data_IF_211451053702
#
_entry.id   IF_211451053702
#
_cell.length_a   1.000
_cell.length_b   1.000
_cell.length_c   1.000
_cell.angle_alpha   90.00
_cell.angle_beta   90.00
_cell.angle_gamma   90.00
#
_symmetry.space_group_name_H-M   'P 1'
#
loop_
_entity.id
_entity.type
_entity.pdbx_description
1 polymer ?
#
# COMPACT_ATOMS: atom_id res chain seq x y z
N UNK A 1 -15.23 23.51 -3.00
CA UNK A 1 -14.93 23.02 -1.86
C UNK A 1 -13.44 22.49 -2.36
N UNK A 2 -12.97 22.93 -1.94
CA UNK A 2 -11.16 22.87 -2.44
C UNK A 2 -10.96 21.28 -1.95
N UNK A 3 -10.40 20.56 -2.87
CA UNK A 3 -10.01 19.28 -2.64
C UNK A 3 -9.64 18.78 -1.81
N UNK A 4 -8.44 19.70 -0.76
CA UNK A 4 -7.99 19.05 0.06
C UNK A 4 -9.07 19.80 1.41
N UNK A 5 -10.04 20.18 1.38
CA UNK A 5 -10.76 19.94 2.67
C UNK A 5 -11.90 18.99 2.39
N UNK A 6 -12.10 18.01 1.41
CA UNK A 6 -12.89 17.39 0.92
C UNK A 6 -11.71 15.79 1.71
N UNK A 7 -10.52 15.51 1.01
CA UNK A 7 -9.59 14.48 1.69
C UNK A 7 -9.05 14.37 2.95
N UNK A 8 -9.17 15.16 3.93
CA UNK A 8 -9.65 15.88 5.14
C UNK A 8 -10.56 15.72 6.03
N UNK A 9 -11.86 15.89 5.17
CA UNK A 9 -12.50 15.56 5.86
C UNK A 9 -12.58 14.49 6.51
N UNK A 10 -13.91 14.51 7.55
CA UNK A 10 -14.18 12.95 8.17
C UNK A 10 -14.82 11.77 7.73
N UNK A 11 -15.50 12.48 6.91
CA UNK A 11 -16.27 11.21 6.20
C UNK A 11 -15.04 10.47 5.16
N UNK A 12 -14.09 11.21 4.70
CA UNK A 12 -13.18 10.04 4.08
C UNK A 12 -12.13 9.21 5.10
N UNK A 13 -12.03 9.28 6.20
CA UNK A 13 -11.13 8.59 6.88
C UNK A 13 -12.10 7.37 7.84
N UNK A 14 -11.40 5.90 7.83
CA UNK A 14 -12.21 5.32 8.54
C UNK A 14 -10.87 5.00 9.68
N UNK A 15 -11.47 4.29 10.41
CA UNK A 15 -10.35 3.66 11.69
C UNK A 15 -10.24 2.02 11.62
N UNK A 16 -8.92 1.92 12.11
CA UNK A 16 -8.80 0.10 12.04
C UNK A 16 -7.95 0.04 13.78
N UNK A 17 -7.99 -1.28 13.93
CA UNK A 17 -6.89 -1.45 15.18
C UNK A 17 -6.91 -0.75 16.58
N UNK A 18 -8.79 -0.48 16.68
CA UNK A 18 -9.38 -0.49 17.62
C UNK A 18 -8.62 1.28 17.72
N UNK A 19 -9.43 1.97 16.87
CA UNK A 19 -8.76 3.81 16.51
C UNK A 19 -7.64 4.04 16.61
N UNK A 20 -6.63 2.97 16.67
CA UNK A 20 -5.17 3.46 16.40
C UNK A 20 -4.51 4.14 15.40
N UNK A 21 -5.08 2.95 13.96
CA UNK A 21 -4.90 3.67 12.74
C UNK A 21 -5.97 4.38 11.74
N UNK A 22 -5.80 5.22 11.21
CA UNK A 22 -6.81 5.92 10.33
C UNK A 22 -6.66 5.43 8.98
N UNK A 23 -7.19 5.27 8.19
CA UNK A 23 -7.34 4.71 6.80
C UNK A 23 -8.60 5.28 6.03
N UNK A 24 -7.46 6.27 5.00
CA UNK A 24 -8.55 7.06 4.10
C UNK A 24 -9.39 6.12 3.26
N UNK A 25 -10.53 5.86 3.16
CA UNK A 25 -11.43 5.49 2.43
C UNK A 25 -12.17 6.51 1.38
N UNK A 26 -11.91 7.50 0.69
CA UNK A 26 -12.39 8.30 0.00
C UNK A 26 -11.50 7.74 -1.43
N UNK A 27 -12.21 9.05 -2.72
CA UNK A 27 -11.65 8.69 -3.89
C UNK A 27 -9.86 8.77 -3.99
N UNK A 28 -9.50 7.86 -5.41
CA UNK A 28 -8.18 7.79 -5.66
C UNK A 28 -7.08 9.14 -5.35
N UNK A 29 -6.18 9.00 -4.71
CA UNK A 29 -5.30 10.20 -4.58
C UNK A 29 -4.23 10.29 -5.72
N UNK A 30 -4.56 11.59 -6.74
CA UNK A 30 -3.37 11.56 -7.41
C UNK A 30 -2.04 12.00 -7.40
N UNK A 31 -2.35 12.43 -6.15
CA UNK A 31 -0.97 13.51 -5.37
C UNK A 31 -1.16 12.51 -3.91
N UNK A 32 0.45 12.51 -3.55
CA UNK A 32 0.91 12.21 -2.24
C UNK A 32 0.08 13.22 -0.98
N UNK A 33 -0.08 13.21 -0.18
CA UNK A 33 -0.91 13.74 0.71
C UNK A 33 0.14 14.88 1.58
N UNK A 34 0.10 15.83 1.91
CA UNK A 34 0.69 16.69 2.92
C UNK A 34 1.25 16.33 4.19
N UNK A 35 2.57 15.49 4.79
CA UNK A 35 2.81 15.52 5.95
C UNK A 35 2.50 16.03 7.02
N UNK A 36 2.43 17.40 7.18
CA UNK A 36 2.18 17.53 8.14
C UNK A 36 0.79 18.10 8.24
N UNK A 37 -0.54 18.02 7.00
CA UNK A 37 -2.16 18.33 7.10
C UNK A 37 -2.58 16.27 7.86
N UNK A 38 -1.89 15.14 7.39
CA UNK A 38 -2.08 14.02 8.16
C UNK A 38 -1.57 13.84 9.37
N UNK A 39 -0.51 14.48 10.02
CA UNK A 39 0.04 14.56 11.13
C UNK A 39 -1.09 15.58 11.83
N UNK A 40 -1.56 16.55 11.63
CA UNK A 40 -2.51 17.37 11.92
C UNK A 40 -3.50 16.65 12.27
N UNK A 41 -4.18 15.49 11.93
CA UNK A 41 -5.28 14.71 11.24
C UNK A 41 -5.48 13.55 12.21
N UNK A 42 -3.94 12.90 12.62
CA UNK A 42 -3.59 11.91 13.13
C UNK A 42 -3.73 12.30 14.94
N UNK A 43 -3.12 13.25 14.96
CA UNK A 43 -3.42 14.08 16.18
C UNK A 43 -4.74 14.24 16.72
N UNK A 44 -5.60 15.22 16.16
CA UNK A 44 -6.96 15.60 16.11
C UNK A 44 -8.35 14.16 16.52
N UNK A 45 -7.15 13.06 15.93
CA UNK A 45 -8.30 11.88 16.14
C UNK A 45 -7.71 11.03 17.41
N UNK A 46 -6.54 11.43 17.46
CA UNK A 46 -6.13 9.91 19.31
C UNK A 46 -5.30 9.08 18.07
N UNK A 47 -5.13 9.19 17.16
CA UNK A 47 -4.45 7.85 16.42
C UNK A 47 -2.73 7.40 16.43
N UNK A 48 -2.39 6.51 16.08
CA UNK A 48 -1.00 6.97 15.90
C UNK A 48 -0.36 6.92 15.19
N UNK A 49 -1.24 6.30 13.73
CA UNK A 49 -0.89 7.04 12.60
C UNK A 49 -1.65 6.42 11.33
N UNK A 50 -1.60 7.12 10.42
CA UNK A 50 -2.50 7.01 8.85
C UNK A 50 -2.20 5.93 7.56
N UNK A 51 -2.79 5.67 6.87
CA UNK A 51 -2.66 5.07 5.84
C UNK A 51 -3.49 5.82 4.39
N UNK A 52 -2.91 5.83 3.52
CA UNK A 52 -3.69 6.70 2.35
C UNK A 52 -3.52 6.19 0.86
N UNK A 53 -2.25 5.68 0.67
CA UNK A 53 -2.39 4.71 -0.28
C UNK A 53 -2.89 2.96 -0.25
N UNK A 54 -3.66 2.65 -1.45
CA UNK A 54 -4.88 1.72 -1.48
C UNK A 54 -4.01 0.76 -2.28
N UNK A 55 -3.06 0.85 -3.15
CA UNK A 55 -2.66 0.41 -4.43
C UNK A 55 -1.50 -0.61 -4.06
N UNK A 56 -1.56 -1.59 -3.72
CA UNK A 56 -0.64 -2.64 -4.35
C UNK A 56 -0.99 -3.32 -5.34
N UNK A 57 -1.82 -3.20 -6.26
CA UNK A 57 -1.74 -3.15 -7.84
C UNK A 57 -1.97 -2.44 -8.88
N UNK A 58 -0.99 -1.42 -8.46
CA UNK A 58 -1.46 0.02 -9.76
C UNK A 58 -1.52 -0.76 -11.08
N UNK A 59 -2.37 -0.26 -11.98
CA UNK A 59 -1.98 0.04 -13.54
C UNK A 59 -1.73 0.71 -13.92
N UNK A 60 -0.89 1.83 -13.12
CA UNK A 60 -0.02 2.47 -13.86
C UNK A 60 1.62 2.52 -12.99
N UNK A 61 2.10 2.80 -13.83
CA UNK A 61 3.58 2.44 -13.50
C UNK A 61 4.11 3.61 -12.45
N UNK A 62 4.53 3.19 -11.29
CA UNK A 62 5.17 4.21 -10.58
C UNK A 62 6.57 3.64 -9.85
N UNK A 63 6.87 3.95 -9.03
CA UNK A 63 8.75 4.00 -8.66
C UNK A 63 8.32 2.62 -7.97
N UNK A 64 8.05 1.30 -8.00
CA UNK A 64 8.77 0.27 -7.39
C UNK A 64 7.75 -0.10 -5.92
N UNK A 65 7.14 -1.25 -6.59
CA UNK A 65 7.03 -2.39 -4.50
C UNK A 65 7.44 -3.74 -5.64
N UNK A 66 8.44 -3.73 -4.99
CA UNK A 66 9.21 -5.37 -5.10
C UNK A 66 9.20 -5.76 -3.96
N UNK A 67 7.80 -7.22 -4.32
CA UNK A 67 8.12 -8.04 -2.94
C UNK A 67 9.52 -8.82 -3.39
N UNK A 68 10.30 -8.83 -2.68
CA UNK A 68 12.10 -9.63 -2.65
C UNK A 68 11.78 -10.71 -1.74
N UNK A 69 11.20 -11.86 -2.02
CA UNK A 69 11.20 -12.85 -1.26
C UNK A 69 12.35 -13.18 -0.70
N UNK A 70 13.14 -13.24 0.02
CA UNK A 70 15.01 -13.71 0.45
C UNK A 70 14.45 -14.94 0.98
N UNK A 71 13.29 -15.58 1.18
CA UNK A 71 13.12 -16.90 1.83
C UNK A 71 13.31 -18.01 0.42
N UNK A 72 14.64 -18.24 0.69
CA UNK A 72 14.92 -19.77 -0.07
C UNK A 72 13.72 -20.41 0.37
N UNK A 73 13.22 -21.82 -0.50
CA UNK A 73 11.92 -22.03 -0.68
C UNK A 73 10.45 -21.92 0.08
N UNK A 74 10.39 -20.27 -0.14
CA UNK A 74 9.32 -19.74 0.17
C UNK A 74 7.89 -20.50 0.12
N UNK A 75 6.77 -21.34 0.91
CA UNK A 75 6.03 -21.75 0.84
C UNK A 75 4.82 -21.09 1.53
N UNK A 76 3.90 -20.95 0.33
CA UNK A 76 2.59 -20.36 0.65
C UNK A 76 2.08 -21.08 1.77
N UNK A 77 2.18 -21.99 2.16
CA UNK A 77 1.27 -22.82 2.83
C UNK A 77 1.78 -22.90 4.28
N UNK A 78 2.90 -21.79 4.82
CA UNK A 78 3.15 -21.67 5.89
C UNK A 78 2.95 -20.35 6.35
N UNK A 79 1.87 -19.67 5.34
CA UNK A 79 0.88 -18.83 6.13
C UNK A 79 0.11 -19.32 6.34
N UNK A 80 -0.49 -19.08 8.09
CA UNK A 80 -1.47 -19.87 8.92
C UNK A 80 -2.65 -19.19 8.55
N UNK A 81 -3.03 -17.98 7.91
CA UNK A 81 -4.65 -17.48 7.67
C UNK A 81 -4.96 -17.66 6.22
N UNK A 82 -6.01 -18.47 5.98
CA UNK A 82 -6.39 -18.49 4.83
C UNK A 82 -6.69 -17.27 4.01
N UNK A 83 -7.05 -16.36 4.33
CA UNK A 83 -7.41 -15.10 3.73
C UNK A 83 -6.40 -14.55 3.35
N UNK A 84 -5.17 -14.90 4.25
CA UNK A 84 -3.91 -14.42 3.46
C UNK A 84 -3.21 -15.06 2.32
N UNK A 85 -3.81 -16.42 2.54
CA UNK A 85 -2.89 -16.92 1.32
C UNK A 85 -4.20 -16.77 -0.07
N UNK A 86 -5.44 -16.63 0.20
CA UNK A 86 -6.62 -16.14 -0.51
C UNK A 86 -5.78 -14.83 -1.67
N UNK A 87 -5.77 -13.61 -0.65
CA UNK A 87 -5.26 -12.63 -1.18
C UNK A 87 -3.54 -12.82 -1.93
N UNK A 88 -2.83 -13.44 -1.66
CA UNK A 88 -1.89 -13.51 -2.17
C UNK A 88 -1.84 -14.34 -3.93
N UNK A 89 -2.71 -15.33 -3.59
CA UNK A 89 -2.49 -15.91 -4.96
C UNK A 89 -3.31 -15.22 -6.10
N UNK A 90 -4.37 -14.31 -5.44
CA UNK A 90 -5.34 -13.34 -5.70
C UNK A 90 -4.43 -12.34 -6.65
N UNK A 91 -3.81 -12.29 -5.83
CA UNK A 91 -3.08 -11.15 -6.65
C UNK A 91 -1.73 -11.07 -7.12
N UNK A 92 -0.98 -12.63 -7.12
CA UNK A 92 -0.09 -13.22 -7.86
C UNK A 92 -0.98 -13.47 -9.31
N UNK A 93 -1.97 -13.79 -9.36
CA UNK A 93 -2.41 -13.77 -10.80
C UNK A 93 -2.38 -12.73 -11.46
N UNK A 94 -2.60 -11.46 -11.26
CA UNK A 94 -2.72 -10.24 -11.88
C UNK A 94 -0.87 -9.79 -11.82
N UNK A 95 0.05 -10.64 -11.54
CA UNK A 95 1.41 -9.92 -11.53
C UNK A 95 2.17 -10.77 -12.75
N UNK A 96 2.64 -10.25 -13.49
CA UNK A 96 3.56 -10.71 -14.20
C UNK A 96 5.15 -11.32 -13.90
N UNK A 97 4.81 -12.45 -13.98
CA UNK A 97 5.91 -13.47 -13.49
C UNK A 97 7.24 -13.50 -14.35
N UNK A 98 8.30 -12.67 -14.16
CA UNK A 98 9.82 -13.25 -15.11
C UNK A 98 11.10 -13.66 -14.39
N UNK A 99 11.45 -14.32 -15.18
CA UNK A 99 13.14 -14.72 -14.23
C UNK A 99 13.75 -13.45 -14.47
N UNK A 100 14.44 -12.75 -13.59
CA UNK A 100 15.42 -11.83 -13.65
C UNK A 100 16.98 -12.37 -13.40
N UNK A 101 17.68 -12.38 -14.23
CA UNK A 101 19.66 -12.56 -13.88
C UNK A 101 19.95 -10.95 -13.08
N UNK A 102 21.33 -11.62 -13.34
CA UNK A 102 22.29 -10.52 -12.58
C UNK A 102 22.29 -9.23 -14.07
N UNK A 103 22.41 -9.97 -15.37
CA UNK A 103 22.90 -8.80 -16.10
C UNK A 103 21.28 -8.13 -16.73
N UNK A 104 20.48 -8.49 -16.51
CA UNK A 104 18.82 -7.50 -16.51
C UNK A 104 18.87 -6.71 -15.44
N UNK A 105 19.40 -6.67 -13.91
CA UNK A 105 19.54 -6.20 -13.08
C UNK A 105 20.10 -5.12 -12.97
N UNK A 106 21.74 -5.31 -13.43
CA UNK A 106 22.66 -4.53 -13.93
C UNK A 106 22.16 -3.44 -14.75
N UNK A 107 21.23 -3.39 -15.96
CA UNK A 107 21.06 -3.09 -16.68
C UNK A 107 19.39 -1.60 -16.24
N UNK A 108 18.73 -2.85 -16.07
CA UNK A 108 17.21 -2.18 -15.00
C UNK A 108 17.02 -1.86 -14.15
N UNK A 109 17.77 -1.91 -12.73
CA UNK A 109 17.87 -2.30 -11.36
C UNK A 109 18.27 -1.01 -10.60
N UNK A 110 18.83 0.19 -11.56
CA UNK A 110 19.22 1.51 -10.79
C UNK A 110 18.25 2.27 -11.65
N UNK A 111 17.50 3.17 -11.02
CA UNK A 111 16.56 4.21 -11.06
C UNK A 111 16.77 5.49 -9.92
#
# INVERSE_FOLDING_TARGET
MDNDVLIFSKSAWSSTGGGKILVYAGEYLKDDLSRDAVRKLVREKGALGARWTYDYDCGEEGPWYRYVCDTVDYNIDKIQNKKGRYYVRRSLKRCTVRPVDYLWLADNGYE
#
